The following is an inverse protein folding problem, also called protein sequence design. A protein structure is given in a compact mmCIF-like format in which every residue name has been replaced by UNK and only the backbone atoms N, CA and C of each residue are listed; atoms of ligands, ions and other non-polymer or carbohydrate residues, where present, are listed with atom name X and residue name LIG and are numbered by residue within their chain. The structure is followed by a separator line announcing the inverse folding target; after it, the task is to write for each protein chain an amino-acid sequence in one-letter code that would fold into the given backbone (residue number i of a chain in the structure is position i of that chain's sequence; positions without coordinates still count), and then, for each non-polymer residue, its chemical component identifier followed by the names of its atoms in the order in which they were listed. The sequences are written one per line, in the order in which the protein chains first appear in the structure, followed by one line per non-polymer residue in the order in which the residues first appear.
data_IF_229916020948
#
_entry.id   IF_229916020948
#
_cell.length_a   1.000
_cell.length_b   1.000
_cell.length_c   1.000
_cell.angle_alpha   90.00
_cell.angle_beta   90.00
_cell.angle_gamma   90.00
#
_symmetry.space_group_name_H-M   'P 1'
#
loop_
_entity.id
_entity.type
_entity.pdbx_description
1 polymer ?
#
# COMPACT_ATOMS: atom_id res chain seq x y z
N UNK A 1 -46.53 -16.15 -3.36
CA UNK A 1 -46.25 -15.34 -4.61
C UNK A 1 -45.43 -14.56 -4.81
N UNK A 2 -44.50 -14.68 -3.89
CA UNK A 2 -43.36 -13.52 -4.18
C UNK A 2 -41.48 -13.92 -4.04
N UNK A 3 -41.69 -15.48 -4.12
CA UNK A 3 -40.29 -16.03 -4.34
C UNK A 3 -39.32 -15.94 -5.70
N UNK A 4 -39.75 -15.04 -6.78
CA UNK A 4 -39.13 -14.78 -7.61
C UNK A 4 -38.23 -13.36 -7.93
N UNK A 5 -38.83 -12.40 -6.90
CA UNK A 5 -38.15 -11.03 -6.50
C UNK A 5 -37.08 -11.08 -5.98
N UNK A 6 -36.28 -11.84 -5.02
CA UNK A 6 -35.33 -12.04 -4.26
C UNK A 6 -34.49 -12.23 -4.82
N UNK A 7 -34.35 -12.54 -6.11
CA UNK A 7 -32.87 -12.03 -6.95
C UNK A 7 -32.69 -10.92 -7.13
N UNK A 8 -33.67 -10.27 -7.81
CA UNK A 8 -33.99 -8.65 -8.41
C UNK A 8 -33.63 -8.09 -6.81
N UNK A 9 -33.97 -8.16 -5.85
CA UNK A 9 -33.88 -7.26 -4.43
C UNK A 9 -32.42 -8.05 -4.49
N UNK A 10 -31.92 -9.04 -4.02
CA UNK A 10 -30.24 -8.81 -4.68
C UNK A 10 -29.32 -8.37 -4.84
N UNK A 11 -29.63 -8.11 -6.24
CA UNK A 11 -28.87 -7.50 -7.44
C UNK A 11 -28.87 -6.36 -6.90
N UNK A 12 -30.29 -5.43 -7.11
CA UNK A 12 -30.34 -4.28 -7.09
C UNK A 12 -29.62 -3.67 -5.76
N UNK A 13 -29.53 -4.45 -4.93
CA UNK A 13 -28.60 -4.16 -3.40
C UNK A 13 -27.55 -4.54 -3.43
N UNK A 14 -26.71 -5.20 -4.37
CA UNK A 14 -25.61 -5.27 -4.79
C UNK A 14 -25.41 -4.18 -5.58
N UNK A 15 -26.21 -3.70 -6.30
CA UNK A 15 -25.48 -2.64 -7.37
C UNK A 15 -25.24 -1.30 -6.89
N UNK A 16 -26.61 -1.06 -5.78
CA UNK A 16 -26.75 0.07 -4.90
C UNK A 16 -25.47 0.16 -3.96
N UNK A 17 -25.19 -1.07 -3.09
CA UNK A 17 -24.09 -1.35 -2.48
C UNK A 17 -22.67 -0.88 -3.41
N UNK A 18 -22.51 -1.49 -4.16
CA UNK A 18 -21.60 -0.97 -4.77
C UNK A 18 -21.30 0.34 -5.33
N UNK A 19 -22.19 0.87 -5.70
CA UNK A 19 -22.28 1.96 -6.45
C UNK A 19 -22.37 3.20 -5.16
N UNK A 20 -22.91 2.92 -4.03
CA UNK A 20 -22.94 3.67 -3.15
C UNK A 20 -21.18 3.50 -2.05
N UNK A 21 -21.30 2.45 -2.01
CA UNK A 21 -19.65 2.30 -1.79
C UNK A 21 -18.55 2.70 -2.39
N UNK A 22 -18.33 3.06 -4.08
CA UNK A 22 -17.43 3.91 -4.61
C UNK A 22 -17.58 5.21 -3.96
N UNK A 23 -18.74 5.60 -4.25
CA UNK A 23 -19.17 7.07 -3.70
C UNK A 23 -18.38 7.33 -2.70
N UNK A 24 -19.05 6.56 -1.25
CA UNK A 24 -18.72 6.68 -0.40
C UNK A 24 -17.16 6.53 -0.19
N UNK A 25 -16.87 5.48 -0.50
CA UNK A 25 -15.26 5.77 -0.32
C UNK A 25 -14.46 6.75 -0.76
N UNK A 26 -15.09 7.15 -2.60
CA UNK A 26 -14.39 8.32 -2.76
C UNK A 26 -14.21 9.61 -2.32
N UNK A 27 -15.47 9.30 -1.35
CA UNK A 27 -15.63 10.83 -0.15
C UNK A 27 -14.51 11.09 1.26
N UNK A 28 -14.36 9.42 1.40
CA UNK A 28 -14.03 9.15 2.82
C UNK A 28 -12.64 9.30 2.63
N UNK A 29 -12.24 8.55 1.41
CA UNK A 29 -10.35 9.11 0.79
C UNK A 29 -10.27 10.60 0.67
N UNK A 30 -11.26 11.26 0.06
CA UNK A 30 -10.65 12.55 0.47
C UNK A 30 -10.58 13.55 1.25
N UNK A 31 -11.86 12.93 2.40
CA UNK A 31 -11.87 13.35 3.48
C UNK A 31 -10.52 13.35 4.30
N UNK A 32 -9.82 12.02 3.71
CA UNK A 32 -8.87 10.94 4.46
C UNK A 32 -7.75 11.91 4.14
N UNK A 33 -7.38 12.36 2.87
CA UNK A 33 -6.96 13.07 2.40
C UNK A 33 -6.58 14.63 2.46
N UNK A 34 -7.48 14.74 3.28
CA UNK A 34 -7.54 16.47 2.98
C UNK A 34 -6.51 17.07 3.61
N UNK A 35 -6.01 18.21 3.10
CA UNK A 35 -5.11 18.88 4.04
C UNK A 35 -5.70 19.83 5.32
N UNK A 36 -4.97 19.70 6.63
CA UNK A 36 -4.47 20.05 7.82
C UNK A 36 -5.36 21.21 7.95
N UNK A 37 -4.76 22.30 6.97
CA UNK A 37 -5.21 23.41 7.16
C UNK A 37 -6.63 23.49 6.68
N UNK A 38 -7.88 22.83 5.70
CA UNK A 38 -8.97 23.06 5.83
C UNK A 38 -9.18 22.45 6.87
N UNK A 39 -8.69 21.46 7.54
CA UNK A 39 -10.00 20.98 9.19
C UNK A 39 -9.52 21.99 10.30
N UNK A 40 -8.96 22.37 10.03
CA UNK A 40 -8.62 24.10 10.82
C UNK A 40 -9.36 24.83 10.48
N UNK A 41 -9.47 25.20 9.42
CA UNK A 41 -10.29 26.59 9.18
C UNK A 41 -12.02 25.87 9.24
N UNK A 42 -12.52 24.65 8.87
CA UNK A 42 -13.30 23.71 9.32
C UNK A 42 -14.09 24.10 10.91
N UNK A 43 -12.60 23.61 12.33
CA UNK A 43 -13.36 23.59 13.24
C UNK A 43 -13.00 24.85 14.19
N UNK A 44 -12.39 25.72 13.13
CA UNK A 44 -12.17 27.68 13.61
C UNK A 44 -13.90 27.84 13.14
N UNK A 45 -14.53 27.67 12.15
CA UNK A 45 -15.61 27.85 11.79
C UNK A 45 -16.90 27.40 12.62
N UNK A 46 -16.43 26.23 13.46
CA UNK A 46 -17.53 25.54 14.29
C UNK A 46 -17.41 26.05 15.11
N UNK A 47 -16.31 26.57 15.42
CA UNK A 47 -15.63 27.43 16.88
C UNK A 47 -16.57 28.80 17.40
N UNK A 48 -16.91 29.59 16.19
CA UNK A 48 -17.06 30.82 15.86
C UNK A 48 -18.58 30.71 16.46
N UNK A 49 -19.03 29.40 15.65
CA UNK A 49 -20.84 29.43 15.64
C UNK A 49 -21.36 29.08 17.03
N UNK A 50 -20.02 28.10 17.98
CA UNK A 50 -20.27 27.73 19.17
C UNK A 50 -20.02 28.58 19.90
N UNK A 51 -19.05 29.79 19.54
CA UNK A 51 -19.14 31.02 20.78
C UNK A 51 -20.60 32.15 20.19
N UNK A 52 -21.17 32.11 19.16
CA UNK A 52 -21.65 32.98 19.14
C UNK A 52 -23.42 32.59 19.38
N UNK A 53 -23.78 30.90 19.26
CA UNK A 53 -24.36 30.44 20.00
C UNK A 53 -24.15 30.19 21.82
N UNK A 54 -23.45 30.11 22.26
CA UNK A 54 -23.20 30.17 23.78
C UNK A 54 -24.04 31.37 24.39
N UNK A 55 -23.36 32.64 23.82
CA UNK A 55 -23.86 33.90 24.73
C UNK A 55 -25.47 34.33 24.18
N UNK A 56 -26.01 33.38 22.96
CA UNK A 56 -27.76 33.26 23.03
C UNK A 56 -28.31 32.31 23.94
N UNK A 57 -27.36 31.27 24.37
CA UNK A 57 -27.94 30.31 24.82
C UNK A 57 -27.69 30.35 26.63
N UNK A 58 -26.65 31.28 27.10
CA UNK A 58 -26.52 31.38 28.33
C UNK A 58 -27.69 33.07 28.52
N UNK A 59 -27.99 33.64 27.91
CA UNK A 59 -28.58 34.79 27.84
C UNK A 59 -30.50 34.71 27.82
N UNK A 60 -30.87 33.51 27.17
CA UNK A 60 -32.19 33.06 27.54
C UNK A 60 -32.02 32.39 28.97
N UNK A 61 -33.41 33.08 29.54
CA UNK A 61 -33.86 32.87 30.70
C UNK A 61 -34.57 31.52 30.66
N UNK A 62 -34.50 30.47 31.67
CA UNK A 62 -35.25 29.36 31.73
C UNK A 62 -36.33 29.45 31.43
N UNK A 63 -37.61 30.25 31.38
CA UNK A 63 -38.92 30.03 31.30
C UNK A 63 -39.00 30.49 29.31
N UNK A 64 -37.87 31.06 28.34
CA UNK A 64 -38.05 31.03 27.55
C UNK A 64 -37.41 30.19 26.42
N UNK A 65 -37.35 28.89 27.08
CA UNK A 65 -35.97 27.89 25.86
C UNK A 65 -37.29 26.91 25.55
N UNK A 66 -37.19 27.82 23.96
CA UNK A 66 -38.68 26.49 23.56
C UNK A 66 -37.63 27.08 22.16
N UNK A 67 -38.19 25.54 21.20
CA UNK A 67 -37.99 26.09 19.70
C UNK A 67 -36.50 26.58 19.34
N UNK A 68 -36.43 28.24 18.79
CA UNK A 68 -35.10 28.54 18.45
C UNK A 68 -33.97 28.18 20.03
N UNK A 69 -33.98 27.97 20.84
CA UNK A 69 -33.17 27.45 22.42
C UNK A 69 -32.79 26.42 21.82
N UNK A 70 -33.54 25.52 22.02
CA UNK A 70 -33.51 23.61 21.67
C UNK A 70 -32.33 23.94 20.67
N UNK A 71 -32.96 24.18 19.29
CA UNK A 71 -32.48 24.28 18.08
C UNK A 71 -31.11 24.69 18.50
N UNK A 72 -30.85 26.16 18.69
CA UNK A 72 -29.29 26.42 19.45
C UNK A 72 -29.09 25.60 20.06
N UNK A 73 -28.89 25.52 21.19
CA UNK A 73 -28.24 24.09 21.99
C UNK A 73 -28.12 22.87 21.20
N UNK A 74 -28.59 22.51 20.10
CA UNK A 74 -28.68 21.14 19.50
C UNK A 74 -27.25 21.08 18.40
N UNK A 75 -27.28 22.89 18.11
CA UNK A 75 -26.24 22.97 17.09
C UNK A 75 -25.22 23.25 17.63
N UNK A 76 -24.66 24.16 19.32
CA UNK A 76 -23.69 23.70 20.14
C UNK A 76 -22.82 22.60 20.29
N UNK A 77 -23.94 21.36 20.67
CA UNK A 77 -23.85 20.61 21.08
C UNK A 77 -23.22 19.56 20.01
N UNK A 78 -23.61 19.72 18.64
CA UNK A 78 -22.82 19.20 17.59
C UNK A 78 -21.70 19.53 16.91
N UNK A 79 -21.70 21.19 17.20
CA UNK A 79 -20.15 21.87 17.11
C UNK A 79 -19.23 20.96 17.68
N UNK A 80 -19.61 21.23 19.21
CA UNK A 80 -18.50 20.63 20.16
C UNK A 80 -17.71 19.28 20.33
N UNK A 81 -19.14 18.36 19.72
CA UNK A 81 -18.66 16.93 19.18
C UNK A 81 -17.90 16.67 17.87
N UNK A 82 -18.14 17.93 17.08
CA UNK A 82 -17.60 17.63 15.59
C UNK A 82 -15.93 18.15 16.14
N UNK A 83 -15.81 19.26 16.72
CA UNK A 83 -14.37 19.87 17.10
C UNK A 83 -13.85 18.54 17.72
N UNK A 84 -14.18 18.13 18.73
CA UNK A 84 -13.28 17.45 19.57
C UNK A 84 -12.91 16.14 18.69
N UNK A 85 -14.23 15.73 17.81
CA UNK A 85 -13.45 14.52 16.76
C UNK A 85 -13.08 14.89 15.83
N UNK A 86 -12.36 16.37 15.32
CA UNK A 86 -11.26 16.68 14.46
C UNK A 86 -10.13 16.97 15.24
N UNK A 87 -10.44 16.59 16.55
CA UNK A 87 -9.20 16.85 16.96
C UNK A 87 -8.55 15.63 17.08
N UNK A 88 -9.27 14.93 17.60
CA UNK A 88 -8.82 13.56 18.40
C UNK A 88 -8.56 13.10 16.56
N UNK A 89 -9.01 13.08 15.65
CA UNK A 89 -8.88 11.94 14.56
C UNK A 89 -8.12 12.62 13.52
N UNK A 90 -7.40 13.88 13.69
CA UNK A 90 -6.68 14.46 12.49
C UNK A 90 -5.61 15.54 12.99
N UNK A 91 -5.59 15.74 14.72
CA UNK A 91 -4.22 15.37 15.42
C UNK A 91 -3.61 14.55 15.87
N UNK A 92 -4.43 13.75 16.34
CA UNK A 92 -3.91 12.35 17.25
C UNK A 92 -4.06 11.20 15.99
N UNK A 93 -4.65 10.23 15.28
CA UNK A 93 -5.05 10.06 15.00
C UNK A 93 -4.60 9.07 14.08
N UNK A 94 -4.99 10.33 13.03
CA UNK A 94 -3.80 10.52 11.62
C UNK A 94 -2.19 10.60 10.93
N UNK A 95 -2.29 11.69 12.68
CA UNK A 95 -0.50 12.02 12.07
C UNK A 95 0.11 10.53 12.63
N UNK A 96 -0.25 9.63 13.94
CA UNK A 96 0.70 8.74 14.51
C UNK A 96 0.11 7.49 14.49
N UNK A 97 -1.48 7.29 14.20
CA UNK A 97 -2.50 6.03 14.07
C UNK A 97 -2.35 5.17 12.92
N UNK A 98 -3.24 5.83 11.96
CA UNK A 98 -3.50 4.80 10.70
C UNK A 98 -4.09 5.62 9.56
N UNK A 99 -3.65 5.19 8.37
CA UNK A 99 -3.87 6.25 7.09
C UNK A 99 -4.41 4.91 6.16
N UNK A 100 -5.22 5.43 5.00
CA UNK A 100 -5.66 4.45 4.57
C UNK A 100 -5.08 4.96 2.74
N UNK A 101 -5.56 3.52 2.39
CA UNK A 101 -4.30 3.45 0.87
C UNK A 101 -5.39 3.04 -0.02
N UNK A 102 -5.61 3.58 -1.16
CA UNK A 102 -6.28 2.67 -2.72
C UNK A 102 -5.28 1.93 -3.24
N UNK A 103 -5.90 0.67 -3.92
CA UNK A 103 -4.62 -0.10 -4.41
C UNK A 103 -5.44 -0.21 -5.79
N UNK A 104 -4.36 0.17 -6.82
CA UNK A 104 -4.71 0.60 -8.23
C UNK A 104 -3.89 -0.59 -8.82
N UNK A 105 -3.11 -1.53 -8.16
CA UNK A 105 -2.29 -2.49 -9.44
C UNK A 105 -2.86 -3.74 -8.76
N UNK A 106 -2.69 -5.20 -9.78
CA UNK A 106 -3.00 -6.47 -9.30
C UNK A 106 -1.93 -7.16 -9.00
N UNK A 107 -0.47 -5.98 -8.21
CA UNK A 107 0.80 -6.23 -7.88
C UNK A 107 0.89 -7.52 -7.09
N UNK A 108 -0.10 -7.13 -5.63
CA UNK A 108 -0.62 -7.88 -4.48
C UNK A 108 -1.69 -8.98 -4.88
N UNK A 109 -2.61 -9.68 -6.17
CA UNK A 109 -3.10 -9.97 -6.39
C UNK A 109 -3.38 -11.99 -5.67
N UNK A 110 -4.32 -11.86 -5.03
CA UNK A 110 -4.62 -12.92 -4.11
C UNK A 110 -4.83 -12.32 -2.55
N UNK A 111 -3.79 -11.57 -2.22
CA UNK A 111 -3.98 -10.92 -0.89
C UNK A 111 -4.92 -9.54 -0.70
N UNK A 112 -4.81 -8.67 -1.62
CA UNK A 112 -5.43 -7.59 -2.33
C UNK A 112 -5.58 -7.50 -3.52
N UNK A 113 -6.77 -6.91 -4.09
CA UNK A 113 -7.08 -7.23 -5.24
C UNK A 113 -7.15 -5.20 -5.71
N UNK A 114 -7.15 -4.96 -7.44
CA UNK A 114 -7.45 -3.65 -7.39
C UNK A 114 -8.81 -3.45 -7.11
N UNK A 115 -8.44 -1.81 -6.92
CA UNK A 115 -10.00 -1.40 -6.09
C UNK A 115 -10.31 -1.59 -4.40
N UNK A 116 -9.48 -2.20 -3.89
CA UNK A 116 -9.05 -2.26 -2.17
C UNK A 116 -9.06 -0.70 -1.74
N UNK A 117 -9.85 -0.78 -0.61
CA UNK A 117 -9.02 0.11 0.21
C UNK A 117 -8.69 -0.23 1.52
N UNK A 118 -7.34 -0.07 2.15
CA UNK A 118 -6.78 -0.63 3.60
C UNK A 118 -6.56 0.09 4.46
N UNK A 119 -6.51 -0.18 5.25
CA UNK A 119 -6.08 0.45 6.59
C UNK A 119 -4.26 -0.07 6.98
N UNK A 120 -3.64 1.01 7.07
CA UNK A 120 -2.11 0.97 7.50
C UNK A 120 -2.25 1.36 8.71
N UNK A 121 -1.07 0.64 9.75
CA UNK A 121 -0.81 0.93 11.27
C UNK A 121 0.79 1.78 10.93
N UNK A 122 0.43 3.02 11.33
CA UNK A 122 1.57 3.60 11.29
C UNK A 122 2.70 3.38 12.57
N UNK A 123 2.34 3.22 13.50
CA UNK A 123 2.80 2.85 14.76
C UNK A 123 3.37 2.10 15.33
N UNK A 124 3.05 0.66 14.32
CA UNK A 124 4.10 -0.58 14.09
C UNK A 124 5.50 -0.49 13.81
N UNK A 125 5.52 0.80 12.81
CA UNK A 125 7.13 0.81 12.11
C UNK A 125 7.70 1.94 13.23
N UNK A 126 7.09 2.73 14.12
CA UNK A 126 7.74 3.62 15.25
C UNK A 126 8.17 2.90 16.12
N UNK A 127 7.48 1.76 16.80
CA UNK A 127 7.93 1.44 18.21
C UNK A 127 8.78 0.19 17.36
N UNK A 128 8.80 -0.56 16.17
CA UNK A 128 9.67 -1.65 15.77
C UNK A 128 10.19 -1.40 14.44
N UNK A 129 10.73 -2.52 13.66
CA UNK A 129 11.01 -3.03 12.58
C UNK A 129 10.19 -4.25 11.82
N UNK A 130 10.00 -3.98 10.41
CA UNK A 130 9.11 -4.45 9.52
C UNK A 130 9.90 -6.26 9.69
N UNK A 131 8.77 -6.68 9.77
CA UNK A 131 9.34 -8.40 9.90
C UNK A 131 8.70 -9.49 8.72
N UNK A 132 9.61 -10.56 8.40
CA UNK A 132 9.47 -11.23 7.70
C UNK A 132 8.10 -11.76 7.04
N UNK A 133 7.15 -11.32 6.30
CA UNK A 133 5.95 -11.73 5.79
C UNK A 133 4.78 -10.39 5.86
N UNK A 134 5.11 -9.37 6.88
CA UNK A 134 4.52 -8.71 6.69
C UNK A 134 4.31 -7.48 5.29
N UNK A 135 2.96 -6.66 5.08
CA UNK A 135 2.79 -6.01 4.21
C UNK A 135 2.98 -5.16 4.21
N UNK A 136 3.63 -3.99 3.68
CA UNK A 136 4.39 -2.99 3.90
C UNK A 136 4.03 -1.64 2.82
N UNK A 137 3.66 -0.77 3.29
CA UNK A 137 3.55 0.46 2.76
C UNK A 137 4.93 1.47 2.73
N UNK A 138 5.47 2.25 1.65
CA UNK A 138 6.37 2.56 1.71
C UNK A 138 6.38 3.51 0.17
N UNK A 139 7.70 4.68 0.63
CA UNK A 139 8.09 5.40 -0.48
C UNK A 139 9.02 4.55 -1.34
N UNK A 140 8.89 4.49 -2.54
CA UNK A 140 9.40 3.94 -3.57
C UNK A 140 11.08 4.36 -3.11
N UNK A 141 12.34 3.63 -3.16
CA UNK A 141 13.36 4.06 -3.76
C UNK A 141 13.40 5.43 -5.24
N UNK A 142 14.35 6.19 -5.83
CA UNK A 142 14.62 7.28 -6.37
C UNK A 142 14.60 6.04 -7.78
N UNK A 143 14.87 4.90 -7.65
CA UNK A 143 15.19 4.16 -9.26
C UNK A 143 13.65 3.79 -10.02
N UNK A 144 12.56 3.20 -8.73
CA UNK A 144 11.68 2.50 -8.58
C UNK A 144 10.36 3.60 -8.69
N UNK A 145 10.76 4.94 -8.71
CA UNK A 145 9.67 5.93 -8.58
C UNK A 145 8.83 5.87 -9.98
N UNK A 146 7.75 5.66 -10.51
CA UNK A 146 7.03 5.96 -11.99
C UNK A 146 7.34 7.32 -11.99
N UNK A 147 8.05 7.69 -13.18
CA UNK A 147 7.94 9.34 -13.80
C UNK A 147 6.62 10.12 -14.14
N UNK A 148 5.56 9.31 -14.36
CA UNK A 148 4.44 9.46 -14.66
C UNK A 148 3.64 10.29 -13.41
N UNK A 149 3.99 9.20 -12.27
CA UNK A 149 3.56 9.74 -10.87
C UNK A 149 4.65 9.54 -10.27
N UNK A 150 5.66 10.66 -9.28
CA UNK A 150 6.66 10.19 -8.29
C UNK A 150 6.10 10.68 -7.51
N UNK A 151 5.13 10.86 -7.11
CA UNK A 151 4.71 11.10 -5.35
C UNK A 151 3.80 9.65 -5.15
N UNK A 152 3.87 8.31 -5.78
CA UNK A 152 3.35 7.47 -5.22
C UNK A 152 4.03 6.34 -4.53
N UNK A 153 2.76 5.93 -3.62
CA UNK A 153 3.23 4.69 -2.16
C UNK A 153 2.69 3.54 -2.77
N UNK A 154 3.95 2.65 -2.51
CA UNK A 154 4.24 1.67 -2.64
C UNK A 154 3.73 0.61 -1.86
N UNK A 155 2.67 -0.66 -2.27
CA UNK A 155 2.76 -1.64 -0.86
C UNK A 155 3.49 -2.96 -1.90
N UNK A 156 3.74 -3.61 -1.05
CA UNK A 156 4.80 -4.87 -1.18
C UNK A 156 4.76 -6.34 0.07
N UNK A 157 5.23 -7.12 0.12
CA UNK A 157 5.65 -8.06 1.38
C UNK A 157 7.22 -8.20 1.65
N UNK A 158 7.44 -7.51 2.74
CA UNK A 158 8.53 -7.77 2.63
C UNK A 158 9.11 -9.32 3.26
N UNK A 159 10.22 -9.68 2.21
CA UNK A 159 10.63 -11.27 2.41
C UNK A 159 11.95 -11.71 2.92
N UNK A 160 12.79 -10.24 3.28
CA UNK A 160 13.71 -10.01 4.01
C UNK A 160 13.71 -9.09 4.80
N UNK A 161 14.13 -9.30 5.58
CA UNK A 161 15.01 -8.20 6.90
C UNK A 161 16.02 -8.17 6.83
N UNK A 162 16.94 -7.06 7.65
CA UNK A 162 18.27 -6.84 7.94
C UNK A 162 19.19 -8.14 8.58
N UNK A 163 20.27 -8.48 8.22
CA UNK A 163 20.89 -10.09 8.20
C UNK A 163 19.92 -10.90 8.12
N UNK A 164 19.02 -10.84 7.41
CA UNK A 164 18.45 -12.53 6.65
C UNK A 164 19.68 -12.95 5.32
N UNK A 165 19.87 -13.60 5.30
CA UNK A 165 19.95 -14.45 3.84
C UNK A 165 19.03 -14.65 2.79
N UNK A 166 18.54 -13.51 1.92
CA UNK A 166 17.49 -14.91 1.48
C UNK A 166 18.01 -14.77 -0.55
N UNK A 167 17.10 -15.71 -0.52
CA UNK A 167 17.38 -16.26 -1.93
C UNK A 167 16.44 -16.87 -2.62
N UNK A 168 16.11 -16.49 -4.02
CA UNK A 168 14.93 -17.19 -4.67
C UNK A 168 15.42 -18.04 -6.12
N UNK A 169 14.57 -19.10 -6.06
CA UNK A 169 15.09 -20.10 -7.41
C UNK A 169 13.67 -20.79 -8.08
N UNK A 170 13.71 -19.82 -8.78
CA UNK A 170 12.27 -20.43 -10.06
C UNK A 170 11.38 -19.26 -9.16
N UNK A 171 11.41 -18.80 -8.77
CA UNK A 171 9.88 -17.99 -7.52
C UNK A 171 10.00 -18.60 -6.40
N UNK A 172 10.43 -19.66 -6.19
CA UNK A 172 10.37 -20.35 -4.95
C UNK A 172 11.47 -19.36 -3.92
N UNK A 173 11.08 -19.14 -2.96
CA UNK A 173 11.91 -18.38 -1.69
C UNK A 173 12.68 -18.96 -0.55
N UNK A 174 13.99 -18.87 -0.53
CA UNK A 174 14.77 -19.17 0.41
C UNK A 174 15.40 -18.65 1.69
N UNK A 175 15.27 -18.30 2.82
CA UNK A 175 15.62 -17.86 3.58
C UNK A 175 16.48 -18.39 4.59
N UNK A 176 17.81 -17.83 4.44
CA UNK A 176 18.97 -18.56 5.16
C UNK A 176 18.85 -19.73 5.31
N UNK A 177 18.77 -20.20 3.65
CA UNK A 177 18.95 -21.42 2.73
C UNK A 177 17.75 -22.01 3.20
N UNK A 178 16.67 -21.91 4.05
CA UNK A 178 15.58 -22.93 3.80
C UNK A 178 14.24 -22.34 3.16
N UNK A 179 13.82 -23.53 2.44
CA UNK A 179 12.52 -23.10 1.31
C UNK A 179 11.20 -22.34 2.64
N UNK A 180 10.87 -21.25 1.80
CA UNK A 180 9.73 -20.68 3.06
C UNK A 180 8.14 -21.42 2.06
N UNK A 181 7.72 -21.29 2.42
CA UNK A 181 5.82 -21.66 2.20
C UNK A 181 5.36 -20.54 2.08
N UNK A 182 4.85 -20.34 1.20
CA UNK A 182 4.62 -18.77 0.53
C UNK A 182 3.09 -18.80 -0.03
N UNK A 183 1.99 -19.39 0.57
CA UNK A 183 0.77 -19.86 0.17
C UNK A 183 -0.14 -18.46 -0.06
N UNK A 184 0.29 -17.29 -0.06
CA UNK A 184 0.00 -16.08 -0.89
C UNK A 184 0.32 -16.11 -2.53
N UNK A 185 1.57 -16.51 -2.39
CA UNK A 185 2.27 -16.38 -3.22
C UNK A 185 1.50 -16.77 -5.01
N UNK A 186 1.16 -15.62 -6.02
CA UNK A 186 0.70 -16.23 -7.31
C UNK A 186 1.97 -16.02 -7.94
N UNK A 187 1.31 -16.98 -9.30
CA UNK A 187 1.76 -16.71 -10.80
C UNK A 187 0.82 -16.71 -11.88
N UNK A 188 0.38 -15.86 -12.26
CA UNK A 188 -0.92 -15.38 -12.58
C UNK A 188 -0.58 -16.09 -14.22
N UNK A 189 -1.10 -17.00 -14.81
CA UNK A 189 -1.19 -17.50 -16.19
C UNK A 189 -1.68 -16.52 -17.11
N UNK A 190 -2.90 -16.07 -16.39
CA UNK A 190 -4.10 -15.08 -17.10
C UNK A 190 -3.61 -13.60 -17.11
N UNK A 191 -2.65 -13.04 -15.94
CA UNK A 191 -2.19 -11.72 -15.99
C UNK A 191 -1.43 -11.90 -17.75
N UNK A 192 -1.91 -10.84 -18.40
CA UNK A 192 -1.26 -10.35 -19.41
C UNK A 192 -0.22 -8.69 -18.69
N UNK A 193 -0.20 -9.75 -17.30
CA UNK A 193 1.74 -9.17 -17.58
C UNK A 193 2.63 -10.44 -18.01
N UNK A 194 2.64 -10.28 -19.13
CA UNK A 194 3.50 -10.44 -20.17
C UNK A 194 4.09 -11.77 -19.94
N UNK A 195 3.11 -13.05 -20.81
CA UNK A 195 3.67 -14.05 -21.29
C UNK A 195 4.60 -14.04 -22.28
N UNK A 196 5.38 -14.41 -21.54
CA UNK A 196 7.67 -13.82 -22.37
C UNK A 196 6.93 -15.18 -22.87
N UNK A 197 7.95 -15.20 -24.10
CA UNK A 197 7.40 -16.42 -24.78
C UNK A 197 8.90 -17.05 -24.33
N UNK A 198 8.30 -18.50 -24.45
CA UNK A 198 10.04 -19.05 -23.91
C UNK A 198 11.21 -18.97 -25.03
N UNK A 199 12.18 -17.99 -24.09
CA UNK A 199 13.54 -17.64 -24.56
C UNK A 199 13.36 -18.95 -25.73
N UNK A 200 14.11 -18.50 -27.40
CA UNK A 200 14.95 -19.43 -28.02
C UNK A 200 16.35 -19.93 -27.34
N UNK A 201 16.77 -20.91 -28.25
CA UNK A 201 17.94 -21.78 -27.59
C UNK A 201 19.11 -20.55 -27.83
N UNK A 202 19.11 -19.85 -28.69
CA UNK A 202 19.90 -18.52 -28.24
C UNK A 202 20.28 -17.70 -27.22
N UNK A 203 18.93 -17.61 -27.17
CA UNK A 203 18.65 -16.05 -25.92
C UNK A 203 18.92 -17.69 -23.88
N UNK A 204 18.17 -18.41 -24.31
CA UNK A 204 18.74 -19.28 -22.88
C UNK A 204 20.23 -19.53 -23.04
N UNK A 205 20.90 -19.73 -24.09
CA UNK A 205 22.41 -20.06 -23.94
C UNK A 205 23.04 -18.88 -24.09
N UNK A 206 22.76 -17.54 -24.26
CA UNK A 206 22.91 -16.41 -23.83
C UNK A 206 22.50 -15.87 -22.24
N UNK A 207 21.83 -16.59 -21.45
CA UNK A 207 21.58 -16.24 -20.47
C UNK A 207 22.34 -17.30 -19.50
N UNK A 208 22.83 -18.37 -20.02
CA UNK A 208 23.71 -19.34 -19.54
C UNK A 208 24.89 -18.63 -19.69
N UNK A 209 25.61 -17.92 -20.39
CA UNK A 209 26.91 -17.61 -20.74
C UNK A 209 27.16 -16.00 -20.59
N UNK A 210 25.88 -15.49 -19.55
CA UNK A 210 26.22 -14.07 -19.11
C UNK A 210 25.53 -14.16 -17.50
N UNK A 211 25.51 -15.08 -16.88
CA UNK A 211 25.03 -15.31 -15.29
C UNK A 211 25.01 -14.58 -14.76
N UNK A 212 23.71 -13.98 -14.30
CA UNK A 212 23.53 -12.81 -13.27
C UNK A 212 24.04 -12.84 -11.90
N UNK A 213 24.47 -12.24 -11.52
CA UNK A 213 25.51 -12.08 -10.21
C UNK A 213 24.61 -11.08 -9.37
N UNK A 214 24.56 -11.49 -8.02
CA UNK A 214 24.23 -10.27 -7.03
C UNK A 214 25.17 -9.16 -6.84
N UNK A 215 25.07 -8.12 -7.12
CA UNK A 215 26.49 -7.54 -6.37
C UNK A 215 25.99 -6.15 -5.67
N UNK A 216 27.01 -6.06 -4.40
CA UNK A 216 26.81 -4.44 -4.26
C UNK A 216 27.08 -3.74 -5.02
N UNK A 217 26.61 -2.55 -4.83
CA UNK A 217 27.24 -1.78 -5.94
C UNK A 217 26.98 -0.84 -5.45
N UNK A 218 27.97 0.13 -6.01
CA UNK A 218 28.32 1.67 -5.48
C UNK A 218 27.50 2.26 -6.15
N UNK A 219 26.62 2.97 -5.58
CA UNK A 219 25.75 3.79 -6.74
C UNK A 219 26.22 5.33 -6.18
N UNK A 220 26.23 6.09 -6.95
CA UNK A 220 26.54 7.45 -7.01
C UNK A 220 25.28 8.06 -7.45
N UNK A 221 24.70 8.99 -6.72
CA UNK A 221 23.26 9.56 -7.00
C UNK A 221 23.93 11.21 -7.60
N UNK A 222 22.80 11.80 -8.48
CA UNK A 222 22.86 13.24 -9.38
C UNK A 222 23.40 14.31 -8.18
N UNK A 223 23.31 14.20 -7.32
CA UNK A 223 23.63 15.12 -5.93
C UNK A 223 25.18 14.65 -5.75
N UNK A 224 25.62 13.86 -6.03
CA UNK A 224 27.46 13.15 -5.85
C UNK A 224 27.12 12.48 -4.91
N UNK A 225 26.23 11.84 -3.59
CA UNK A 225 26.24 10.91 -2.67
C UNK A 225 26.52 9.46 -3.05
N UNK A 226 27.21 8.94 -2.50
CA UNK A 226 27.55 7.88 -2.63
C UNK A 226 27.14 6.79 -1.43
N UNK A 227 26.64 5.19 -2.05
CA UNK A 227 25.72 4.55 -1.34
C UNK A 227 26.02 3.11 -1.77
N UNK A 228 26.36 2.01 -0.97
CA UNK A 228 26.63 0.83 -1.25
C UNK A 228 25.07 0.01 -1.56
N UNK A 229 24.42 -0.02 -2.23
CA UNK A 229 23.30 -0.80 -3.10
C UNK A 229 23.17 -2.25 -3.37
N UNK A 230 22.35 -2.87 -2.52
CA UNK A 230 21.88 -4.02 -2.79
C UNK A 230 20.81 -3.61 -4.16
N UNK A 231 21.66 -3.98 -5.58
CA UNK A 231 20.85 -4.16 -6.22
C UNK A 231 20.90 -5.77 -7.32
N UNK A 232 20.18 -5.50 -8.23
CA UNK A 232 20.37 -6.54 -9.07
C UNK A 232 20.76 -6.19 -10.35
N UNK A 233 22.55 -6.40 -10.11
CA UNK A 233 23.47 -6.13 -11.24
C UNK A 233 23.35 -7.23 -12.07
N UNK A 234 23.95 -7.06 -13.48
CA UNK A 234 24.46 -8.53 -14.57
C UNK A 234 26.04 -8.88 -13.58
N UNK A 235 26.62 -9.46 -14.59
CA UNK A 235 28.37 -9.49 -14.01
C UNK A 235 28.99 -8.79 -14.76
N UNK A 236 28.66 -7.79 -15.05
CA UNK A 236 29.22 -6.03 -15.52
C UNK A 236 29.02 -4.88 -14.30
N UNK A 237 28.09 -5.67 -13.83
CA UNK A 237 27.58 -4.01 -12.78
C UNK A 237 26.47 -3.36 -13.29
N UNK A 238 26.28 -3.54 -14.34
CA UNK A 238 25.53 -3.03 -14.90
C UNK A 238 24.18 -3.15 -14.57
N UNK A 239 23.37 -2.02 -14.00
CA UNK A 239 22.18 -1.82 -13.43
C UNK A 239 20.96 -2.16 -14.17
N UNK A 240 19.90 -3.50 -14.18
CA UNK A 240 18.73 -3.55 -15.12
C UNK A 240 17.78 -2.37 -15.10
N UNK A 241 17.99 -1.71 -14.42
CA UNK A 241 16.46 -0.85 -14.17
C UNK A 241 17.25 1.21 -15.43
N UNK A 242 16.90 1.01 -16.48
CA UNK A 242 16.57 2.07 -17.33
C UNK A 242 15.29 1.84 -17.76
N UNK A 243 14.06 2.30 -17.32
CA UNK A 243 12.59 1.96 -17.72
C UNK A 243 12.16 0.91 -17.86
N UNK A 244 11.00 1.17 -17.26
CA UNK A 244 9.62 -0.15 -17.19
C UNK A 244 10.38 -1.00 -18.40
N UNK A 245 10.66 -0.46 -19.50
CA UNK A 245 10.07 -1.09 -21.09
C UNK A 245 11.17 -1.89 -21.15
N UNK A 246 12.45 -1.29 -20.86
CA UNK A 246 13.53 -2.84 -21.23
C UNK A 246 13.13 -4.31 -20.32
N UNK A 247 12.52 -4.27 -19.16
CA UNK A 247 12.17 -5.10 -18.07
C UNK A 247 10.96 -5.73 -18.56
N UNK A 248 10.07 -5.03 -19.09
CA UNK A 248 8.74 -6.04 -19.44
C UNK A 248 9.05 -6.65 -20.36
N UNK A 249 10.12 -6.14 -21.60
CA UNK A 249 9.90 -6.55 -23.17
C UNK A 249 11.17 -7.71 -23.24
N UNK A 250 12.30 -7.54 -22.34
CA UNK A 250 13.24 -8.51 -22.67
C UNK A 250 12.88 -10.13 -21.83
N UNK A 251 13.30 -11.43 -22.60
CA UNK A 251 12.87 -12.36 -21.85
C UNK A 251 13.74 -13.18 -21.22
N UNK A 252 14.94 -12.91 -21.69
CA UNK A 252 16.11 -12.93 -20.73
C UNK A 252 16.40 -12.14 -19.40
N UNK A 253 15.90 -11.10 -19.34
CA UNK A 253 15.60 -10.28 -18.05
C UNK A 253 14.85 -11.17 -16.96
N UNK A 254 13.53 -11.30 -17.56
CA UNK A 254 12.52 -12.39 -17.29
C UNK A 254 12.67 -13.45 -16.76
N UNK A 255 13.59 -14.03 -17.06
CA UNK A 255 13.86 -15.22 -16.68
C UNK A 255 14.88 -15.07 -15.36
N UNK A 256 16.34 -14.22 -15.44
CA UNK A 256 16.94 -13.38 -14.67
C UNK A 256 16.19 -13.13 -13.39
N UNK A 257 15.26 -12.71 -13.42
CA UNK A 257 14.33 -12.02 -12.38
C UNK A 257 13.35 -13.39 -11.42
N UNK A 258 13.45 -14.43 -12.00
CA UNK A 258 12.87 -15.65 -11.34
C UNK A 258 14.06 -16.31 -10.46
N UNK A 259 15.20 -15.99 -10.65
CA UNK A 259 16.55 -16.19 -9.85
C UNK A 259 16.81 -14.86 -9.25
N UNK A 260 17.27 -15.43 -7.47
CA UNK A 260 17.56 -14.35 -7.11
C UNK A 260 18.88 -14.85 -6.51
N UNK A 261 20.47 -14.69 -6.59
CA UNK A 261 21.05 -15.21 -5.50
C UNK A 261 21.35 -15.40 -4.30
N UNK A 262 22.19 -16.30 -3.25
CA UNK A 262 22.04 -15.97 -1.84
C UNK A 262 22.46 -14.77 -1.46
N UNK A 263 22.00 -13.78 -1.16
CA UNK A 263 22.55 -12.32 -0.40
C UNK A 263 22.49 -12.08 0.96
N UNK A 264 22.78 -11.82 1.93
CA UNK A 264 22.20 -10.98 3.43
C UNK A 264 21.50 -9.52 2.91
N UNK A 265 20.78 -9.63 3.06
CA UNK A 265 19.84 -8.03 3.60
C UNK A 265 20.80 -7.10 3.98
N UNK A 266 21.26 -5.79 3.97
CA UNK A 266 22.25 -5.11 4.79
C UNK A 266 21.41 -4.23 5.84
N UNK A 267 22.00 -3.97 7.20
CA UNK A 267 21.64 -3.25 8.19
C UNK A 267 20.47 -1.93 7.53
N UNK A 268 19.11 -1.60 7.95
CA UNK A 268 18.45 -0.65 7.15
C UNK A 268 17.77 -0.63 6.34
N UNK A 269 18.22 -1.71 5.31
CA UNK A 269 17.18 -2.08 4.29
C UNK A 269 15.87 -3.61 4.38
N UNK A 270 15.01 -3.77 3.72
CA UNK A 270 14.35 -4.85 3.18
C UNK A 270 13.89 -4.98 2.28
N UNK A 271 14.13 -5.97 1.41
CA UNK A 271 13.02 -6.84 0.33
C UNK A 271 11.94 -6.82 0.10
N UNK A 272 11.46 -6.32 -0.47
CA UNK A 272 9.82 -5.83 -1.21
C UNK A 272 9.82 -6.38 -2.18
N UNK A 273 8.75 -7.53 -2.03
CA UNK A 273 8.49 -8.12 -3.50
C UNK A 273 7.06 -8.39 -3.46
N UNK A 274 6.30 -8.32 -4.59
CA UNK A 274 4.65 -8.56 -4.96
C UNK A 274 4.28 -10.04 -4.67
N UNK A 275 3.26 -10.30 -4.31
CA UNK A 275 2.45 -11.39 -4.21
C UNK A 275 2.37 -12.11 -5.29
N UNK A 276 1.74 -10.80 -6.61
CA UNK A 276 1.97 -11.77 -8.13
C UNK A 276 3.61 -11.35 -8.86
N UNK A 277 3.87 -12.77 -8.35
CA UNK A 277 5.88 -13.05 -9.12
C UNK A 277 5.80 -12.60 -10.12
N UNK A 278 5.07 -13.05 -11.32
CA UNK A 278 5.37 -12.45 -12.41
C UNK A 278 5.00 -10.99 -13.15
N UNK A 279 3.54 -10.14 -12.11
CA UNK A 279 3.07 -9.46 -12.15
C UNK A 279 3.13 -8.09 -11.52
N UNK A 280 4.38 -7.86 -10.88
CA UNK A 280 4.52 -6.73 -10.11
C UNK A 280 6.18 -6.40 -10.16
N UNK A 281 5.83 -4.90 -10.45
CA UNK A 281 7.07 -4.04 -10.27
C UNK A 281 7.59 -3.94 -8.89
N UNK A 282 8.86 -4.53 -8.81
CA UNK A 282 9.15 -4.44 -6.91
C UNK A 282 10.82 -4.63 -6.79
N UNK A 283 11.05 -5.17 -5.50
CA UNK A 283 12.63 -5.17 -4.89
C UNK A 283 13.46 -5.87 -5.92
N UNK A 284 13.09 -6.87 -7.19
CA UNK A 284 13.66 -7.56 -7.71
C UNK A 284 14.03 -6.54 -9.34
N UNK A 285 13.32 -5.11 -9.18
CA UNK A 285 13.44 -4.26 -10.75
C UNK A 285 14.29 -3.33 -9.98
N UNK A 286 14.48 -3.04 -8.81
CA UNK A 286 14.53 -1.64 -8.14
C UNK A 286 15.48 -1.52 -6.72
N UNK A 287 15.87 -2.56 -6.47
CA UNK A 287 16.64 -3.06 -4.97
C UNK A 287 15.91 -2.44 -4.09
N UNK A 288 16.47 -2.95 -2.92
CA UNK A 288 15.74 -2.79 -1.70
C UNK A 288 15.14 -1.57 -1.49
N UNK A 289 14.70 -1.66 0.05
CA UNK A 289 14.10 0.28 0.25
C UNK A 289 14.51 0.10 1.70
N UNK A 290 14.97 1.49 2.18
CA UNK A 290 15.86 1.49 3.27
C UNK A 290 14.39 1.83 4.36
N UNK A 291 15.28 2.04 5.07
CA UNK A 291 13.99 1.70 6.33
C UNK A 291 13.05 3.21 6.47
N UNK A 292 13.43 4.27 6.15
CA UNK A 292 13.20 5.73 6.44
C UNK A 292 12.50 5.57 5.61
N UNK A 293 12.22 5.39 4.43
CA UNK A 293 10.71 5.08 3.52
C UNK A 293 9.60 4.49 3.95
N UNK A 294 9.80 3.64 5.05
CA UNK A 294 8.59 2.82 5.27
C UNK A 294 7.86 3.62 6.24
N UNK A 295 6.42 3.21 5.78
CA UNK A 295 5.20 4.63 6.25
C UNK A 295 4.34 3.34 7.12
N UNK A 296 3.89 1.96 7.00
CA UNK A 296 3.00 1.56 7.80
C UNK A 296 2.65 0.18 7.46
N UNK A 297 2.38 -0.94 7.85
CA UNK A 297 1.88 -1.93 7.94
C UNK A 297 0.24 -2.31 6.79
N UNK A 298 -0.09 -2.59 6.46
CA UNK A 298 -1.69 -3.22 5.80
C UNK A 298 -1.67 -3.91 6.70
N UNK A 299 -3.09 -3.67 7.70
CA UNK A 299 -3.66 -4.48 8.62
C UNK A 299 -5.17 -4.85 8.58
N UNK A 300 -5.81 -4.27 7.34
CA UNK A 300 -7.35 -3.98 7.62
C UNK A 300 -7.66 -3.49 5.67
N UNK A 301 -8.26 -4.53 5.13
CA UNK A 301 -9.11 -4.10 4.02
C UNK A 301 -10.26 -3.76 4.56
N UNK A 302 -10.78 -2.48 4.24
CA UNK A 302 -12.26 -2.15 5.03
C UNK A 302 -13.40 -1.64 3.91
N UNK A 303 -12.85 -1.38 2.82
CA UNK A 303 -14.12 -1.59 1.03
C UNK A 303 -13.16 -2.19 0.13
N UNK A 304 -14.52 -2.43 -0.35
CA UNK A 304 -15.96 -2.62 -0.60
C UNK A 304 -15.83 -3.70 0.30
N UNK A 305 -17.24 -3.39 1.42
CA UNK A 305 -17.89 -4.23 2.31
C UNK A 305 -17.74 -5.84 2.17
N UNK A 306 -18.05 -5.99 1.02
CA UNK A 306 -17.94 -7.45 0.78
C UNK A 306 -16.75 -7.84 0.47
N UNK A 307 -15.44 -7.17 0.66
CA UNK A 307 -14.18 -7.81 1.05
C UNK A 307 -13.52 -7.29 2.50
N UNK A 308 -14.29 -6.69 3.43
CA UNK A 308 -13.45 -6.37 4.54
C UNK A 308 -13.16 -7.63 5.48
N UNK A 309 -12.14 -7.42 5.72
CA UNK A 309 -11.25 -8.74 6.39
C UNK A 309 -10.03 -8.08 6.80
N UNK A 310 -9.48 -8.41 7.59
CA UNK A 310 -8.22 -8.43 8.30
C UNK A 310 -6.93 -9.37 6.80
N UNK A 311 -6.02 -8.00 6.42
CA UNK A 311 -5.02 -8.59 5.73
C UNK A 311 -4.44 -10.03 5.56
N UNK A 312 -4.38 -10.23 7.02
CA UNK A 312 -3.63 -11.16 7.28
C UNK A 312 -4.47 -12.76 6.82
N UNK A 313 -5.36 -12.54 7.03
CA UNK A 313 -6.47 -13.75 6.93
C UNK A 313 -7.12 -13.82 5.70
N UNK A 314 -6.96 -12.68 4.70
CA UNK A 314 -6.77 -12.67 3.56
C UNK A 314 -5.40 -13.19 2.45
N UNK A 315 -4.41 -13.62 3.18
CA UNK A 315 -3.21 -14.04 2.31
C UNK A 315 -3.39 -15.74 2.57
N UNK A 316 -4.02 -15.89 3.45
CA UNK A 316 -4.13 -17.38 3.89
C UNK A 316 -5.84 -18.38 3.07
N UNK A 317 -6.13 -17.61 2.63
CA UNK A 317 -7.68 -17.93 2.13
C UNK A 317 -7.09 -18.53 0.49
N UNK A 318 -7.11 -19.72 0.41
CA UNK A 318 -6.95 -20.39 -0.57
C UNK A 318 -7.85 -19.78 -1.59
N UNK A 319 -8.18 -19.81 -2.73
CA UNK A 319 -8.67 -19.78 -3.59
C UNK A 319 -8.97 -21.16 -4.21
#
# INVERSE_FOLDING_TARGET
MLSWLAPLQDSLFNLFAQQSDQGMAYTIDKIARMPISKILIFATALTFIRLALHNYIIKTPIHLRTGGYNAARILNDISDALIYAAIVVFLIVRPFGIQTFHIPSPSMVNTLKVGDYIVANKFVYRAGDPKAGDIVVFKPPPRGVDPRNPSSDFIKRCLGTPGQVVEMKSFQLYRDGKAVTEPYKTISDNDQGYLVPEPDETEKQNAIDNQPDFKLVEWTFEDGHQETIPVLSDKNGEFFATYQEIAFNNADVQAKLRELPAAPVPKGYYLMIGDNRNGSNDGRYWGLVPRENIIGRAEFIWLPLSRMSSVRKSAEVKN
#
